data_IF_292542040305
#
_entry.id   IF_292542040305
#
_cell.length_a   1.000
_cell.length_b   1.000
_cell.length_c   1.000
_cell.angle_alpha   90.00
_cell.angle_beta   90.00
_cell.angle_gamma   90.00
#
_symmetry.space_group_name_H-M   'P 1'
#
loop_
_entity.id
_entity.type
_entity.pdbx_description
1 polymer ?
#
# COMPACT_ATOMS: atom_id res chain seq x y z
N UNK A 1 12.86 -9.29 21.57
CA UNK A 1 12.49 -9.36 20.39
C UNK A 1 11.24 -10.28 20.28
N UNK A 2 9.83 -9.76 20.19
CA UNK A 2 8.75 -10.54 20.29
C UNK A 2 8.45 -10.87 18.50
N UNK A 3 8.50 -12.09 18.87
CA UNK A 3 8.19 -13.16 17.17
C UNK A 3 6.70 -11.75 16.45
N UNK A 4 6.04 -11.32 17.14
CA UNK A 4 5.19 -10.44 16.13
C UNK A 4 5.34 -9.48 15.60
N UNK A 5 7.02 -8.62 15.90
CA UNK A 5 7.65 -7.48 14.90
C UNK A 5 8.09 -8.02 13.98
N UNK A 6 8.39 -9.74 13.53
CA UNK A 6 8.70 -10.15 12.62
C UNK A 6 8.33 -10.72 12.11
N UNK A 7 7.11 -10.87 12.27
CA UNK A 7 5.66 -11.28 11.46
C UNK A 7 5.43 -10.13 10.81
N UNK A 8 5.52 -9.06 11.07
CA UNK A 8 4.99 -7.63 10.76
C UNK A 8 5.64 -7.01 9.63
N UNK A 9 7.09 -7.25 9.89
CA UNK A 9 8.20 -6.83 9.18
C UNK A 9 8.39 -7.72 8.01
N UNK A 10 8.23 -9.21 7.87
CA UNK A 10 8.05 -10.10 6.96
C UNK A 10 6.83 -9.60 5.91
N UNK A 11 5.71 -9.29 6.59
CA UNK A 11 4.52 -8.65 5.69
C UNK A 11 4.38 -7.94 5.33
N UNK A 12 5.36 -6.85 5.39
CA UNK A 12 5.49 -5.41 5.15
C UNK A 12 6.31 -5.42 3.96
N UNK A 13 7.54 -6.44 4.11
CA UNK A 13 8.44 -6.84 3.21
C UNK A 13 8.07 -7.41 2.16
N UNK A 14 7.19 -8.10 2.28
CA UNK A 14 6.18 -8.90 1.35
C UNK A 14 5.27 -8.14 0.24
N UNK A 15 4.83 -7.45 0.88
CA UNK A 15 4.07 -6.49 0.30
C UNK A 15 4.64 -5.96 -0.18
N UNK A 16 5.54 -4.93 -0.13
CA UNK A 16 6.91 -3.71 -0.58
C UNK A 16 6.83 -4.74 -2.28
N UNK A 17 7.43 -6.18 -1.85
CA UNK A 17 8.29 -6.69 -3.20
C UNK A 17 7.33 -6.96 -4.19
N UNK A 18 5.67 -7.18 -3.46
CA UNK A 18 4.84 -7.69 -4.53
C UNK A 18 4.34 -6.59 -5.55
N UNK A 19 4.73 -5.34 -4.66
CA UNK A 19 4.53 -4.05 -5.19
C UNK A 19 5.19 -4.11 -6.32
N UNK A 20 6.45 -3.45 -6.33
CA UNK A 20 7.50 -3.71 -6.63
C UNK A 20 7.77 -4.68 -8.18
N UNK A 21 7.20 -5.74 -7.96
CA UNK A 21 7.32 -6.90 -9.06
C UNK A 21 5.88 -6.95 -9.72
N UNK A 22 4.95 -6.11 -9.23
CA UNK A 22 3.74 -6.11 -10.05
C UNK A 22 3.68 -5.10 -11.06
N UNK A 23 4.54 -3.62 -10.55
CA UNK A 23 5.14 -2.79 -11.63
C UNK A 23 6.07 -3.40 -12.44
N UNK A 24 6.89 -3.39 -11.84
CA UNK A 24 7.58 -4.28 -13.24
C UNK A 24 7.46 -4.64 -14.37
N UNK A 25 6.15 -6.12 -14.04
CA UNK A 25 5.37 -6.62 -15.34
C UNK A 25 5.12 -5.53 -15.78
N UNK A 26 4.00 -4.69 -15.29
CA UNK A 26 3.41 -3.58 -15.72
C UNK A 26 3.80 -3.21 -16.56
N UNK A 27 5.27 -2.31 -16.38
CA UNK A 27 6.17 -1.73 -17.33
C UNK A 27 6.48 -2.74 -18.19
N UNK A 28 6.36 -4.13 -18.67
CA UNK A 28 7.01 -4.89 -20.14
C UNK A 28 6.18 -5.24 -20.75
N UNK A 29 6.95 -5.01 -21.93
CA UNK A 29 5.99 -5.10 -23.02
C UNK A 29 5.20 -6.67 -23.16
N UNK A 30 5.40 -7.32 -22.56
CA UNK A 30 4.95 -8.89 -22.21
C UNK A 30 3.47 -8.45 -21.46
N UNK A 31 3.10 -7.78 -20.37
CA UNK A 31 2.16 -7.31 -20.07
C UNK A 31 1.02 -6.72 -20.51
N UNK A 32 1.58 -6.13 -21.62
CA UNK A 32 0.71 -5.42 -22.51
C UNK A 32 0.09 -6.47 -23.82
N UNK A 33 0.49 -7.57 -23.81
CA UNK A 33 0.21 -8.91 -24.76
C UNK A 33 -0.79 -9.93 -23.80
N UNK A 34 -0.53 -9.60 -21.90
CA UNK A 34 -1.31 -10.78 -21.68
C UNK A 34 -2.52 -9.75 -20.84
N UNK A 35 -3.53 -9.81 -20.92
CA UNK A 35 -4.79 -9.03 -20.16
C UNK A 35 -4.93 -9.70 -18.95
N UNK A 36 -5.17 -11.05 -18.53
CA UNK A 36 -5.12 -11.46 -17.41
C UNK A 36 -4.32 -10.82 -16.40
N UNK A 37 -2.75 -11.49 -16.74
CA UNK A 37 -1.72 -10.82 -16.36
C UNK A 37 -1.83 -9.33 -15.72
N UNK A 38 -1.92 -8.50 -16.48
CA UNK A 38 -1.90 -7.48 -16.37
C UNK A 38 -3.09 -7.31 -15.35
N UNK A 39 -4.10 -7.31 -15.31
CA UNK A 39 -5.60 -7.24 -14.29
C UNK A 39 -4.89 -7.82 -13.09
N UNK A 40 -4.32 -8.88 -12.56
CA UNK A 40 -3.60 -9.55 -11.50
C UNK A 40 -2.44 -8.89 -11.00
N UNK A 41 -1.87 -8.23 -12.20
CA UNK A 41 -0.39 -7.11 -11.41
C UNK A 41 -1.33 -5.69 -11.04
N UNK A 42 -1.77 -5.49 -11.65
CA UNK A 42 -3.28 -3.91 -11.03
C UNK A 42 -3.77 -4.04 -9.74
N UNK A 43 -4.72 -4.95 -9.63
CA UNK A 43 -5.22 -5.88 -8.42
C UNK A 43 -3.77 -6.54 -7.38
N UNK A 44 -2.99 -6.75 -7.09
CA UNK A 44 -1.80 -7.01 -6.58
C UNK A 44 -1.25 -5.41 -6.19
N UNK A 45 -1.24 -4.42 -7.09
CA UNK A 45 -0.23 -3.70 -6.88
C UNK A 45 -1.02 -2.28 -6.47
N UNK A 46 -2.06 -2.40 -6.75
CA UNK A 46 -3.30 -1.15 -5.78
C UNK A 46 -3.92 -2.56 -4.12
N UNK A 47 -3.98 -3.52 -3.96
CA UNK A 47 -3.98 -4.07 -2.98
C UNK A 47 -2.54 -3.42 -2.08
N UNK A 48 -1.75 -3.93 -2.50
CA UNK A 48 -0.31 -3.83 -2.18
C UNK A 48 -0.42 -2.64 -1.02
N UNK A 49 -0.32 -1.72 -2.05
CA UNK A 49 -0.53 -0.10 -1.96
C UNK A 49 -0.65 0.28 -1.26
N UNK A 50 -2.46 0.10 -1.11
CA UNK A 50 -3.43 0.54 -0.40
C UNK A 50 -2.84 0.36 1.26
N UNK A 51 -3.06 -1.18 1.29
CA UNK A 51 -2.56 -1.49 2.50
C UNK A 51 -1.05 -1.14 3.10
N UNK A 52 -0.03 -0.67 2.78
CA UNK A 52 0.86 0.51 2.94
C UNK A 52 0.45 1.74 3.56
N UNK A 53 -0.07 1.84 2.16
CA UNK A 53 -0.53 3.09 2.68
C UNK A 53 -1.48 3.78 3.84
N UNK A 54 -2.40 2.69 3.95
CA UNK A 54 -3.55 2.80 4.88
C UNK A 54 -3.09 3.31 6.76
N UNK A 55 -1.84 3.07 7.18
CA UNK A 55 -1.13 3.56 8.09
C UNK A 55 -0.93 4.97 8.20
N UNK A 56 -0.26 5.49 6.96
CA UNK A 56 -0.15 6.86 6.56
C UNK A 56 -1.57 7.89 6.68
N UNK A 57 -2.12 7.25 6.16
CA UNK A 57 -3.26 7.50 5.53
C UNK A 57 -4.07 7.91 6.99
N UNK A 58 -4.43 7.28 7.76
CA UNK A 58 -5.01 7.31 9.01
C UNK A 58 -4.28 8.04 9.81
N UNK A 59 -2.93 8.36 9.74
CA UNK A 59 -2.27 9.45 10.61
C UNK A 59 -2.60 11.09 10.42
N UNK A 60 -2.55 10.87 8.71
CA UNK A 60 -3.09 12.59 8.09
C UNK A 60 -4.61 12.59 8.48
N UNK A 61 -5.46 11.65 8.33
CA UNK A 61 -6.82 11.78 8.65
C UNK A 61 -6.87 12.48 10.11
N UNK A 62 -6.33 12.05 10.95
CA UNK A 62 -5.92 11.49 12.26
C UNK A 62 -5.36 13.29 12.96
N UNK A 63 -4.89 13.88 11.63
CA UNK A 63 -4.04 15.08 11.51
C UNK A 63 -4.83 15.99 11.66
N UNK A 64 -6.23 15.94 10.57
CA UNK A 64 -7.03 16.63 9.88
C UNK A 64 -8.22 17.03 10.95
N UNK A 65 -8.78 15.78 11.74
CA UNK A 65 -9.89 15.90 12.62
C UNK A 65 -9.22 16.54 13.68
N UNK A 66 -8.14 16.71 14.35
CA UNK A 66 -7.58 17.56 15.30
C UNK A 66 -7.78 18.61 14.96
N UNK A 67 -6.89 19.30 13.96
CA UNK A 67 -6.75 20.49 13.57
C UNK A 67 -8.48 21.41 13.59
N UNK A 68 -9.40 20.18 12.97
CA UNK A 68 -11.21 21.04 13.10
C UNK A 68 -11.08 21.10 14.29
N UNK A 69 -11.23 20.33 15.08
CA UNK A 69 -11.66 20.80 16.49
C UNK A 69 -11.34 22.34 17.66
N UNK A 70 -9.88 22.38 17.06
CA UNK A 70 -8.97 23.49 17.97
C UNK A 70 -9.70 24.63 16.99
N UNK A 71 -10.26 24.51 15.39
CA UNK A 71 -11.17 25.93 14.77
C UNK A 71 -12.22 26.02 15.87
N UNK A 72 -13.16 25.01 15.85
CA UNK A 72 -14.50 24.86 16.32
C UNK A 72 -14.33 26.06 17.60
N UNK A 73 -13.37 25.91 18.55
CA UNK A 73 -13.14 26.11 20.16
C UNK A 73 -12.14 27.98 19.91
N UNK A 74 -12.81 28.55 18.65
CA UNK A 74 -12.45 29.53 18.50
C UNK A 74 -13.56 30.60 18.50
#
# INVERSE_FOLDING_TARGET
>A
MTGETMSELACGLGLGASCVVSLGWLLTHDGCAHPIGNLLAMIVLVGAGTILLLPAALRLMAGVVADSDEGERR
#
